data_IF_773967400949
#
_entry.id   IF_773967400949
#
_cell.length_a   1.000
_cell.length_b   1.000
_cell.length_c   1.000
_cell.angle_alpha   90.00
_cell.angle_beta   90.00
_cell.angle_gamma   90.00
#
_symmetry.space_group_name_H-M   'P 1'
#
loop_
_entity.id
_entity.type
_entity.pdbx_description
1 polymer ?
#
# COMPACT_ATOMS: atom_id res chain seq x y z
N UNK A 1 0.48 9.66 24.14
CA UNK A 1 0.30 8.35 23.22
C UNK A 1 -0.06 7.36 24.41
N UNK A 2 0.87 7.35 25.61
CA UNK A 2 0.90 6.30 26.61
C UNK A 2 -0.91 6.13 27.35
N UNK A 3 -2.03 6.86 27.16
CA UNK A 3 -3.19 6.80 27.53
C UNK A 3 -4.34 6.31 27.07
N UNK A 4 -3.73 6.23 25.29
CA UNK A 4 -4.87 5.49 25.09
C UNK A 4 -4.57 4.30 24.00
N UNK A 5 -5.51 3.41 23.99
CA UNK A 5 -5.92 2.47 23.07
C UNK A 5 -5.67 2.22 21.93
N UNK A 6 -6.41 3.62 21.31
CA UNK A 6 -5.95 3.20 19.63
C UNK A 6 -5.72 4.75 19.39
N UNK A 7 -4.81 5.17 18.55
CA UNK A 7 -4.25 6.42 17.82
C UNK A 7 -4.98 6.34 16.43
N UNK A 8 -5.45 7.65 16.04
CA UNK A 8 -5.77 7.57 14.80
C UNK A 8 -4.97 8.76 14.45
N UNK A 9 -3.96 8.13 13.10
CA UNK A 9 -3.04 8.92 12.62
C UNK A 9 -3.20 9.45 11.95
N UNK A 10 -4.82 9.70 11.37
CA UNK A 10 -5.31 10.99 9.69
C UNK A 10 -6.44 11.68 10.37
N UNK A 11 -6.40 12.94 10.27
CA UNK A 11 -7.65 13.70 10.14
C UNK A 11 -8.94 13.71 9.63
N UNK A 12 -9.45 12.27 9.53
CA UNK A 12 -10.66 11.87 9.21
C UNK A 12 -11.24 11.34 10.06
N UNK A 13 -12.49 11.80 10.43
CA UNK A 13 -13.87 11.34 11.29
C UNK A 13 -14.27 10.09 10.71
N UNK A 14 -14.42 9.74 9.55
CA UNK A 14 -15.14 8.47 8.97
C UNK A 14 -14.33 7.27 9.62
N UNK A 15 -12.76 7.53 10.04
CA UNK A 15 -11.76 6.70 10.31
C UNK A 15 -12.44 6.13 11.80
N UNK A 16 -12.71 7.14 12.33
CA UNK A 16 -13.63 6.68 13.78
C UNK A 16 -14.97 5.96 13.87
N UNK A 17 -15.77 6.38 12.67
CA UNK A 17 -16.80 5.66 12.84
C UNK A 17 -16.40 3.95 11.98
N UNK A 18 -15.98 3.96 11.52
CA UNK A 18 -14.90 2.70 11.00
C UNK A 18 -14.58 1.47 12.08
N UNK A 19 -13.58 2.35 12.94
CA UNK A 19 -12.83 1.89 14.26
C UNK A 19 -14.04 1.59 15.18
N UNK A 20 -15.07 2.12 15.10
CA UNK A 20 -16.14 2.02 16.40
C UNK A 20 -17.20 0.71 15.68
N UNK A 21 -17.18 0.80 14.43
CA UNK A 21 -17.95 -0.28 13.98
C UNK A 21 -16.68 -1.60 14.37
N UNK A 22 -15.78 -2.23 13.98
CA UNK A 22 -14.88 -2.72 13.94
C UNK A 22 -14.72 -3.59 15.46
N UNK A 23 -14.66 -2.47 16.40
CA UNK A 23 -14.22 -2.59 17.85
C UNK A 23 -15.70 -3.54 18.33
N UNK A 24 -17.31 -2.63 17.90
CA UNK A 24 -18.48 -3.33 18.44
C UNK A 24 -18.44 -4.81 18.21
N UNK A 25 -18.12 -5.07 16.78
CA UNK A 25 -18.50 -6.40 15.84
C UNK A 25 -17.21 -7.67 16.84
N UNK A 26 -15.91 -7.33 16.80
CA UNK A 26 -15.22 -7.84 17.76
C UNK A 26 -14.99 -8.14 19.08
N UNK A 27 -15.91 -7.03 19.78
CA UNK A 27 -16.50 -7.44 21.24
C UNK A 27 -18.35 -8.03 20.89
N UNK A 28 -18.66 -7.95 19.99
CA UNK A 28 -20.27 -8.71 20.23
C UNK A 28 -19.46 -10.19 19.86
N UNK A 29 -18.91 -10.26 18.87
CA UNK A 29 -18.37 -11.93 18.59
C UNK A 29 -17.60 -12.65 19.67
N UNK A 30 -16.59 -12.02 20.58
CA UNK A 30 -16.15 -12.25 21.83
C UNK A 30 -17.03 -12.35 23.09
N UNK A 31 -17.65 -11.56 23.44
CA UNK A 31 -18.69 -11.63 24.49
C UNK A 31 -19.75 -12.70 23.54
N UNK A 32 -19.75 -12.91 22.66
CA UNK A 32 -20.70 -14.63 22.10
C UNK A 32 -19.54 -15.23 22.55
N UNK A 33 -18.79 -15.32 22.39
CA UNK A 33 -17.69 -16.93 22.39
C UNK A 33 -17.64 -17.24 23.76
N UNK A 34 -17.28 -15.91 24.83
CA UNK A 34 -17.50 -15.93 26.11
C UNK A 34 -18.72 -16.81 26.65
N UNK A 35 -19.97 -15.93 26.73
CA UNK A 35 -21.48 -16.53 27.01
C UNK A 35 -21.59 -18.12 26.78
N UNK A 36 -21.56 -18.65 25.26
CA UNK A 36 -21.47 -19.70 25.15
C UNK A 36 -20.58 -20.55 25.50
N UNK A 37 -19.37 -20.24 25.48
CA UNK A 37 -18.61 -21.14 26.39
C UNK A 37 -18.90 -21.37 27.78
N UNK A 38 -18.70 -20.55 28.69
CA UNK A 38 -19.09 -20.58 30.10
C UNK A 38 -20.82 -21.58 29.78
N UNK A 39 -21.50 -21.10 29.35
CA UNK A 39 -23.21 -21.21 29.06
C UNK A 39 -22.48 -23.32 29.09
N UNK A 40 -22.25 -23.75 27.91
CA UNK A 40 -21.70 -24.95 27.52
C UNK A 40 -21.41 -25.91 28.53
N UNK A 41 -19.95 -24.83 29.43
CA UNK A 41 -19.33 -25.47 30.41
C UNK A 41 -20.07 -25.54 31.82
N UNK A 42 -20.80 -24.87 32.27
CA UNK A 42 -22.09 -25.07 33.47
C UNK A 42 -23.23 -26.12 33.22
N UNK A 43 -23.41 -25.83 32.05
CA UNK A 43 -24.72 -27.53 31.59
C UNK A 43 -23.48 -28.64 31.32
N UNK A 44 -22.38 -28.40 30.90
CA UNK A 44 -21.36 -29.93 31.12
C UNK A 44 -21.11 -30.03 32.56
N UNK A 45 -20.85 -29.51 33.64
CA UNK A 45 -20.71 -29.80 34.90
C UNK A 45 -22.49 -29.85 35.64
N UNK A 46 -23.84 -29.36 35.49
CA UNK A 46 -24.20 -29.94 35.68
C UNK A 46 -24.83 -31.32 35.49
N UNK A 47 -24.70 -32.02 34.08
CA UNK A 47 -24.94 -33.29 33.85
C UNK A 47 -23.62 -34.23 34.81
N UNK A 48 -22.50 -33.82 34.74
CA UNK A 48 -21.45 -34.48 35.49
C UNK A 48 -21.70 -35.10 37.01
N UNK A 49 -22.46 -33.45 37.80
CA UNK A 49 -23.24 -33.47 38.99
C UNK A 49 -24.10 -34.68 38.86
N UNK A 50 -25.08 -34.90 37.87
CA UNK A 50 -25.90 -35.78 38.26
C UNK A 50 -25.65 -37.19 37.94
N UNK A 51 -24.48 -37.32 37.05
CA UNK A 51 -23.86 -38.30 37.21
C UNK A 51 -23.87 -39.13 35.80
N UNK A 52 -24.30 -38.32 34.78
CA UNK A 52 -25.01 -39.03 34.16
C UNK A 52 -23.52 -38.72 32.98
N UNK A 53 -22.35 -38.16 33.38
CA UNK A 53 -21.24 -37.85 32.33
C UNK A 53 -19.88 -38.36 33.51
N UNK A 54 -19.37 -39.64 32.76
CA UNK A 54 -18.35 -39.96 33.28
C UNK A 54 -17.18 -39.24 33.05
N UNK A 55 -16.35 -39.20 33.63
CA UNK A 55 -15.08 -38.16 34.04
C UNK A 55 -14.10 -37.65 32.90
N UNK A 56 -13.90 -38.62 31.87
CA UNK A 56 -13.36 -39.24 30.69
C UNK A 56 -14.16 -38.31 29.88
N UNK A 57 -15.41 -38.79 29.34
CA UNK A 57 -16.35 -37.80 29.12
C UNK A 57 -16.60 -36.48 29.05
N UNK A 58 -16.34 -35.87 29.92
CA UNK A 58 -16.22 -34.67 30.63
C UNK A 58 -15.45 -34.38 30.08
N UNK A 59 -14.00 -34.60 30.37
CA UNK A 59 -13.09 -34.03 29.47
C UNK A 59 -12.66 -33.86 28.33
N UNK A 60 -13.09 -34.77 27.77
CA UNK A 60 -13.53 -34.74 26.13
C UNK A 60 -14.20 -33.69 25.29
N UNK A 61 -15.32 -33.40 26.51
CA UNK A 61 -16.32 -32.79 26.16
C UNK A 61 -16.05 -30.98 26.43
N UNK A 62 -14.97 -30.62 27.02
CA UNK A 62 -14.89 -29.91 27.39
C UNK A 62 -13.42 -29.33 26.60
N UNK A 63 -12.98 -29.98 26.03
CA UNK A 63 -11.73 -29.87 25.40
C UNK A 63 -12.45 -29.60 23.93
N UNK A 64 -13.38 -29.78 23.24
CA UNK A 64 -14.12 -29.89 22.55
C UNK A 64 -15.15 -28.34 22.50
N UNK A 65 -15.62 -28.46 23.45
CA UNK A 65 -16.50 -26.61 23.82
C UNK A 65 -15.33 -25.68 23.93
N UNK A 66 -13.89 -25.87 23.67
CA UNK A 66 -12.57 -24.75 24.10
C UNK A 66 -12.22 -24.45 22.64
N UNK A 67 -11.84 -25.74 21.77
CA UNK A 67 -11.63 -25.45 20.38
C UNK A 67 -13.03 -25.06 19.45
N UNK A 68 -13.97 -25.21 20.31
CA UNK A 68 -15.23 -24.37 19.39
C UNK A 68 -15.25 -23.05 19.86
N UNK A 69 -15.33 -22.45 20.82
CA UNK A 69 -15.03 -21.28 21.35
C UNK A 69 -13.67 -20.44 20.36
N UNK A 70 -12.26 -21.63 20.44
CA UNK A 70 -11.25 -20.46 19.71
C UNK A 70 -11.93 -20.70 18.13
N UNK A 71 -12.43 -21.31 17.76
CA UNK A 71 -13.01 -21.42 16.20
C UNK A 71 -14.15 -20.18 16.05
N UNK A 72 -14.78 -20.19 16.91
CA UNK A 72 -15.72 -18.80 17.01
C UNK A 72 -15.20 -17.40 16.98
N UNK A 73 -14.18 -17.50 18.09
CA UNK A 73 -13.08 -16.42 18.14
C UNK A 73 -12.37 -15.73 16.73
N UNK A 74 -12.06 -17.02 16.30
CA UNK A 74 -10.95 -17.07 14.91
C UNK A 74 -11.93 -15.99 13.93
N UNK A 75 -13.77 -16.44 13.89
CA UNK A 75 -14.20 -15.62 13.48
C UNK A 75 -14.21 -13.86 13.39
N UNK A 76 -13.75 -13.72 14.00
CA UNK A 76 -13.68 -11.81 14.24
C UNK A 76 -12.28 -11.52 13.28
N UNK A 77 -10.82 -12.24 13.22
CA UNK A 77 -10.30 -12.21 12.52
C UNK A 77 -10.62 -12.45 10.43
N UNK A 78 -11.88 -13.46 10.70
CA UNK A 78 -11.78 -13.68 9.10
C UNK A 78 -13.13 -12.27 8.34
N UNK A 79 -13.69 -11.66 9.95
CA UNK A 79 -14.12 -10.87 9.55
C UNK A 79 -13.81 -9.37 9.01
N UNK A 80 -12.32 -9.43 9.64
CA UNK A 80 -11.29 -8.86 9.14
C UNK A 80 -11.24 -8.22 7.20
N UNK A 81 -11.66 -9.78 6.68
CA UNK A 81 -11.10 -9.96 5.66
C UNK A 81 -12.74 -9.64 4.34
N UNK A 82 -13.68 -9.86 5.23
CA UNK A 82 -14.70 -9.00 4.44
C UNK A 82 -15.02 -8.00 4.82
N UNK A 83 -14.62 -6.70 5.65
CA UNK A 83 -14.63 -5.73 5.53
C UNK A 83 -13.28 -4.81 4.89
N UNK A 84 -12.18 -5.13 4.38
CA UNK A 84 -11.22 -4.89 3.38
C UNK A 84 -12.28 -5.26 1.79
N UNK A 85 -12.12 -4.44 1.49
CA UNK A 85 -12.73 -4.06 0.31
C UNK A 85 -11.90 -4.97 -0.74
N UNK A 86 -12.43 -5.39 -2.11
CA UNK A 86 -11.84 -6.32 -3.07
C UNK A 86 -10.72 -5.23 -3.89
N UNK A 87 -10.06 -4.01 -3.12
CA UNK A 87 -9.15 -3.48 -3.68
C UNK A 87 -8.07 -3.57 -3.48
N UNK A 88 -7.68 -4.08 -2.37
CA UNK A 88 -6.31 -4.67 -1.23
C UNK A 88 -4.87 -5.44 -2.45
N UNK A 89 -5.92 -5.91 -3.39
CA UNK A 89 -4.52 -6.37 -4.45
C UNK A 89 -3.93 -5.03 -5.24
N UNK A 90 -4.35 -4.13 -5.19
CA UNK A 90 -3.97 -2.98 -6.44
C UNK A 90 -3.51 -1.93 -5.67
N UNK A 91 -3.52 -2.01 -4.22
CA UNK A 91 -2.78 -1.20 -3.55
C UNK A 91 -1.39 -1.98 -2.78
N UNK A 92 -1.25 -2.94 -2.31
CA UNK A 92 -0.50 -3.81 -2.24
C UNK A 92 0.67 -4.35 -3.68
N UNK A 93 -0.33 -4.58 -4.65
CA UNK A 93 0.69 -4.24 -6.05
C UNK A 93 1.18 -2.98 -6.11
N UNK A 94 0.61 -1.86 -6.44
CA UNK A 94 1.55 -0.83 -6.33
C UNK A 94 2.79 -0.61 -5.30
N UNK A 95 2.21 -0.61 -4.07
CA UNK A 95 3.48 -0.13 -3.04
C UNK A 95 4.72 -1.43 -3.74
N UNK A 96 4.41 -3.09 -3.76
CA UNK A 96 5.50 -3.74 -4.19
C UNK A 96 6.12 -3.30 -5.75
N UNK A 97 5.35 -2.83 -6.72
CA UNK A 97 5.87 -2.03 -8.03
C UNK A 97 7.02 -0.58 -7.60
N UNK A 98 6.39 0.15 -6.59
CA UNK A 98 7.37 1.13 -5.96
C UNK A 98 8.65 0.91 -5.41
N UNK A 99 8.71 -0.45 -4.55
CA UNK A 99 10.12 -1.24 -4.32
C UNK A 99 10.84 -1.52 -5.42
N UNK A 100 9.80 -2.23 -6.56
CA UNK A 100 10.63 -2.70 -7.45
C UNK A 100 11.43 -1.31 -8.54
N UNK A 101 10.83 -0.17 -8.57
CA UNK A 101 11.37 0.93 -9.23
C UNK A 101 12.26 1.87 -8.13
N UNK A 102 11.97 1.60 -7.05
CA UNK A 102 12.92 2.30 -6.11
C UNK A 102 14.20 2.50 -6.86
N UNK A 103 15.14 1.21 -6.65
CA UNK A 103 16.37 1.61 -7.30
C UNK A 103 16.99 2.10 -8.75
N UNK A 104 16.05 2.14 -9.69
CA UNK A 104 16.07 3.29 -10.65
C UNK A 104 16.17 4.41 -10.64
N UNK A 105 14.92 4.82 -9.62
CA UNK A 105 14.39 6.07 -8.85
C UNK A 105 15.82 6.53 -8.32
N UNK A 106 16.64 5.99 -7.37
CA UNK A 106 17.84 5.94 -6.78
C UNK A 106 19.19 6.19 -8.24
N UNK A 107 19.18 5.77 -8.33
CA UNK A 107 20.28 5.90 -9.75
C UNK A 107 20.02 6.98 -10.77
N UNK A 108 19.24 7.67 -10.74
CA UNK A 108 18.63 9.04 -11.54
C UNK A 108 19.47 10.42 -10.42
N UNK A 109 19.90 10.15 -9.59
CA UNK A 109 20.52 10.92 -8.29
C UNK A 109 21.84 10.41 -8.08
N UNK A 110 22.18 9.19 -8.12
CA UNK A 110 23.64 8.75 -8.15
C UNK A 110 24.36 9.23 -9.78
N UNK A 111 23.50 9.26 -10.67
CA UNK A 111 24.01 9.34 -11.54
C UNK A 111 23.98 10.76 -12.15
N UNK A 112 23.39 11.97 -11.38
CA UNK A 112 23.20 13.16 -11.04
C UNK A 112 24.02 13.63 -10.89
N UNK A 113 24.78 13.15 -9.39
CA UNK A 113 26.14 13.22 -8.72
C UNK A 113 27.20 13.16 -9.58
N UNK A 114 27.01 12.32 -10.34
CA UNK A 114 28.80 11.81 -10.90
C UNK A 114 28.35 12.34 -12.71
N UNK A 115 27.24 12.73 -12.81
CA UNK A 115 27.20 12.94 -14.47
C UNK A 115 28.43 13.68 -15.44
N UNK A 116 29.43 14.79 -14.64
CA UNK A 116 30.52 15.58 -15.11
C UNK A 116 32.06 15.24 -14.30
N UNK A 117 31.51 13.72 -13.84
CA UNK A 117 33.13 12.74 -13.48
C UNK A 117 33.14 11.71 -14.02
N UNK A 118 32.05 11.11 -15.00
CA UNK A 118 32.40 9.97 -15.69
C UNK A 118 32.98 9.95 -17.50
N UNK A 119 33.91 9.18 -17.40
CA UNK A 119 34.14 8.66 -18.48
C UNK A 119 33.11 9.06 -19.34
N UNK A 120 32.95 9.23 -20.67
CA UNK A 120 32.34 9.58 -21.64
C UNK A 120 31.24 8.04 -22.43
N UNK A 121 32.08 7.13 -22.38
CA UNK A 121 31.32 5.34 -22.95
C UNK A 121 30.62 5.00 -21.20
N UNK A 122 31.28 5.34 -20.55
CA UNK A 122 30.36 4.66 -18.75
C UNK A 122 29.44 5.86 -18.59
N UNK A 123 29.50 6.84 -18.59
CA UNK A 123 28.17 8.18 -18.94
C UNK A 123 26.79 7.29 -20.18
N UNK A 124 27.53 7.39 -21.14
CA UNK A 124 26.36 6.82 -22.21
C UNK A 124 25.91 5.45 -21.88
N UNK A 125 26.87 4.73 -21.17
CA UNK A 125 25.86 3.12 -20.92
C UNK A 125 25.01 3.51 -19.88
N UNK A 126 25.33 4.73 -18.65
CA UNK A 126 24.13 4.74 -17.47
C UNK A 126 23.47 5.67 -18.11
N UNK A 127 23.33 6.51 -18.65
CA UNK A 127 22.03 7.36 -19.22
C UNK A 127 21.46 6.06 -20.50
N UNK A 128 21.65 5.60 -20.90
CA UNK A 128 21.13 4.52 -21.80
C UNK A 128 20.03 3.49 -21.12
N UNK A 129 21.16 3.37 -19.89
CA UNK A 129 19.77 2.35 -18.71
C UNK A 129 19.12 3.03 -18.24
N UNK A 130 19.27 4.64 -17.86
CA UNK A 130 18.27 5.30 -17.13
C UNK A 130 17.20 5.46 -18.42
N UNK A 131 17.02 5.68 -19.57
CA UNK A 131 16.24 5.55 -20.67
C UNK A 131 15.61 4.56 -20.70
N UNK A 132 15.92 3.43 -20.40
CA UNK A 132 15.26 1.90 -20.76
C UNK A 132 14.48 1.64 -18.94
N UNK A 133 15.25 2.40 -18.13
CA UNK A 133 13.94 2.07 -16.47
C UNK A 133 12.75 3.46 -16.81
N UNK A 134 13.29 4.50 -17.78
CA UNK A 134 12.18 5.24 -17.44
C UNK A 134 11.00 4.83 -18.46
N UNK A 135 11.14 4.29 -19.76
CA UNK A 135 10.56 3.84 -21.26
C UNK A 135 10.07 2.12 -20.84
N UNK A 136 10.88 1.55 -20.37
CA UNK A 136 10.00 0.02 -20.32
C UNK A 136 9.75 -0.26 -18.77
N UNK A 137 9.63 0.63 -18.19
CA UNK A 137 9.29 0.21 -16.26
C UNK A 137 8.65 1.43 -16.00
N UNK A 138 9.28 2.44 -15.89
CA UNK A 138 8.68 4.05 -14.83
C UNK A 138 7.14 4.36 -15.67
N UNK A 139 7.06 4.93 -17.51
CA UNK A 139 6.28 5.43 -17.85
C UNK A 139 4.61 4.49 -18.04
N UNK A 140 5.00 3.07 -18.27
CA UNK A 140 4.32 1.69 -18.00
C UNK A 140 3.79 1.58 -16.67
N UNK A 141 4.33 1.95 -15.60
CA UNK A 141 4.02 1.93 -14.46
C UNK A 141 2.56 2.97 -14.17
N UNK A 142 2.91 4.56 -14.66
CA UNK A 142 2.00 5.41 -14.65
C UNK A 142 0.78 5.34 -15.28
N UNK A 143 1.66 4.86 -16.62
CA UNK A 143 -0.11 4.42 -17.58
C UNK A 143 -0.94 3.24 -16.73
N UNK A 144 -0.35 2.27 -15.87
CA UNK A 144 -1.26 1.29 -15.83
C UNK A 144 -2.25 2.09 -14.59
N UNK A 145 -1.48 2.88 -13.72
CA UNK A 145 -2.27 4.10 -12.55
C UNK A 145 -3.22 4.22 -13.13
N UNK A 146 -2.71 5.02 -14.26
CA UNK A 146 -3.83 6.34 -14.68
C UNK A 146 -4.96 5.63 -15.51
N UNK A 147 -4.65 4.30 -15.65
CA UNK A 147 -6.03 3.45 -16.37
C UNK A 147 -6.92 2.33 -15.28
N UNK A 148 -6.04 2.08 -14.14
CA UNK A 148 -6.63 1.02 -13.41
C UNK A 148 -6.99 1.60 -12.03
N UNK A 149 -5.94 2.28 -11.28
CA UNK A 149 -5.78 3.04 -9.98
C UNK A 149 -6.81 4.03 -9.51
N UNK A 150 -6.60 5.07 -10.42
CA UNK A 150 -7.20 6.14 -10.36
C UNK A 150 -8.35 6.57 -10.81
N UNK A 151 -8.85 6.01 -11.63
CA UNK A 151 -10.44 5.46 -11.91
C UNK A 151 -11.45 4.60 -10.57
N UNK A 152 -10.54 4.15 -10.19
CA UNK A 152 -11.09 3.42 -8.85
C UNK A 152 -11.60 4.62 -7.64
N UNK A 153 -10.23 5.25 -7.71
CA UNK A 153 -10.54 6.24 -6.56
C UNK A 153 -11.34 7.56 -6.87
N UNK A 154 -11.19 8.08 -8.28
CA UNK A 154 -12.25 8.87 -8.42
C UNK A 154 -13.51 8.43 -8.56
N UNK A 155 -13.68 7.50 -8.64
CA UNK A 155 -15.00 6.97 -8.29
C UNK A 155 -15.47 6.73 -7.43
N UNK A 156 -14.88 6.68 -6.28
CA UNK A 156 -14.75 6.07 -4.98
C UNK A 156 -15.27 8.00 -4.18
N UNK A 157 -14.16 8.89 -4.02
CA UNK A 157 -13.77 9.68 -3.42
C UNK A 157 -13.91 11.51 -4.33
N UNK A 158 -14.12 10.91 -6.00
CA UNK A 158 -14.53 12.44 -6.54
C UNK A 158 -13.29 12.46 -7.31
N UNK A 159 -13.10 13.36 -8.32
CA UNK A 159 -12.38 13.63 -9.08
C UNK A 159 -11.28 14.54 -8.62
N UNK A 160 -11.13 15.03 -7.20
CA UNK A 160 -9.89 16.03 -7.08
C UNK A 160 -9.29 15.04 -6.28
N UNK A 161 -9.94 13.87 -5.65
CA UNK A 161 -8.94 12.80 -5.08
C UNK A 161 -7.38 12.61 -5.60
N UNK A 162 -7.68 12.10 -6.70
CA UNK A 162 -6.40 11.79 -8.10
C UNK A 162 -5.88 13.04 -8.33
N UNK A 163 -6.38 14.11 -8.73
CA UNK A 163 -5.85 15.11 -9.41
C UNK A 163 -4.75 15.53 -9.45
N UNK A 164 -4.26 15.73 -8.37
CA UNK A 164 -2.75 16.05 -8.12
C UNK A 164 -1.79 15.04 -8.56
N UNK A 165 -2.08 13.86 -8.50
CA UNK A 165 -1.18 12.49 -9.19
C UNK A 165 -1.69 12.11 -10.41
N UNK A 166 -2.29 12.84 -10.91
CA UNK A 166 -2.56 12.74 -12.69
C UNK A 166 -1.55 14.12 -13.21
N UNK A 167 -1.70 15.32 -12.99
CA UNK A 167 -0.83 16.29 -12.69
C UNK A 167 0.75 15.99 -12.69
N UNK A 168 1.08 15.18 -11.45
CA UNK A 168 2.33 14.53 -11.43
C UNK A 168 3.28 13.59 -12.58
N UNK A 169 2.20 13.01 -13.16
CA UNK A 169 2.24 12.32 -14.03
C UNK A 169 2.51 12.86 -15.44
N UNK A 170 2.15 13.89 -15.50
CA UNK A 170 2.15 14.87 -16.82
C UNK A 170 3.37 15.35 -16.49
N UNK A 171 4.25 15.46 -15.48
CA UNK A 171 5.25 16.40 -15.19
C UNK A 171 6.56 15.16 -15.70
N UNK A 172 6.24 14.32 -14.59
CA UNK A 172 6.87 12.73 -14.94
C UNK A 172 7.13 12.58 -16.44
N UNK A 173 6.48 12.45 -17.40
CA UNK A 173 6.05 12.63 -18.62
C UNK A 173 6.92 13.60 -19.33
N UNK A 174 6.60 14.55 -19.02
CA UNK A 174 7.83 15.95 -19.87
C UNK A 174 9.28 15.56 -19.30
N UNK A 175 9.41 15.43 -17.84
CA UNK A 175 10.72 15.39 -17.91
C UNK A 175 11.67 14.06 -18.35
N UNK A 176 10.78 12.94 -18.92
CA UNK A 176 11.42 11.98 -19.38
C UNK A 176 11.62 11.66 -20.84
N UNK A 177 10.98 12.90 -21.76
CA UNK A 177 10.48 13.36 -22.56
C UNK A 177 11.97 14.40 -22.89
N UNK A 178 11.88 14.89 -21.80
CA UNK A 178 12.89 16.28 -22.13
C UNK A 178 14.84 15.30 -21.75
N UNK A 179 14.55 14.68 -21.00
CA UNK A 179 15.65 13.32 -20.69
C UNK A 179 15.74 12.86 -22.05
N UNK A 180 15.30 11.87 -22.66
CA UNK A 180 15.51 11.18 -23.79
C UNK A 180 15.91 12.04 -25.11
N UNK A 181 15.43 13.28 -24.81
CA UNK A 181 15.61 14.38 -25.75
C UNK A 181 17.23 14.41 -26.22
N UNK A 182 17.46 15.04 -24.98
CA UNK A 182 18.99 15.62 -24.39
C UNK A 182 19.59 14.40 -24.53
N UNK A 183 19.62 13.27 -24.02
CA UNK A 183 20.57 12.03 -24.52
C UNK A 183 20.33 11.59 -26.16
N UNK A 184 19.59 12.18 -26.69
CA UNK A 184 19.63 11.59 -27.78
C UNK A 184 20.85 12.68 -28.53
N UNK A 185 20.79 14.34 -28.25
CA UNK A 185 21.55 15.38 -28.56
C UNK A 185 22.95 14.69 -28.49
N UNK A 186 23.10 14.25 -27.28
CA UNK A 186 24.42 13.92 -27.03
C UNK A 186 25.39 12.64 -28.04
N UNK A 187 24.43 11.43 -28.34
CA UNK A 187 24.76 10.54 -29.48
C UNK A 187 25.37 11.29 -30.39
N UNK A 188 25.73 12.32 -30.80
CA UNK A 188 26.61 13.19 -32.03
C UNK A 188 28.17 13.29 -31.20
N UNK A 189 28.33 13.30 -30.69
CA UNK A 189 29.73 14.18 -29.60
C UNK A 189 29.64 13.87 -28.45
N UNK A 190 31.12 14.43 -27.70
CA UNK A 190 31.35 14.93 -26.74
C UNK A 190 30.53 15.96 -25.98
N UNK A 191 30.01 15.52 -24.33
CA UNK A 191 28.79 16.57 -24.10
C UNK A 191 29.38 17.78 -23.60
N UNK A 192 29.32 18.82 -23.61
CA UNK A 192 29.79 20.05 -23.40
C UNK A 192 29.23 20.40 -22.24
N UNK A 193 29.87 21.42 -21.15
CA UNK A 193 29.71 21.50 -19.58
C UNK A 193 28.31 22.13 -20.01
N UNK A 194 27.74 22.44 -20.54
CA UNK A 194 26.61 23.36 -20.62
C UNK A 194 25.27 21.91 -20.56
N UNK A 195 25.63 21.28 -21.76
CA UNK A 195 24.73 19.43 -21.73
C UNK A 195 24.54 18.96 -20.70
N UNK A 196 25.69 18.74 -20.05
CA UNK A 196 26.34 18.23 -19.04
C UNK A 196 25.00 18.29 -17.48
N UNK A 197 25.52 19.92 -17.49
CA UNK A 197 24.69 20.77 -16.51
C UNK A 197 23.11 20.68 -16.84
N UNK A 198 22.60 20.82 -18.05
CA UNK A 198 20.86 20.36 -18.32
C UNK A 198 20.76 18.72 -18.03
N UNK A 199 21.29 17.77 -18.23
CA UNK A 199 21.30 16.68 -18.22
C UNK A 199 21.09 16.30 -16.44
N UNK A 200 22.11 16.97 -15.40
CA UNK A 200 22.19 17.13 -14.12
C UNK A 200 20.62 17.61 -13.65
N UNK A 201 20.33 18.83 -14.13
CA UNK A 201 19.04 19.25 -13.74
C UNK A 201 17.67 18.50 -13.80
N UNK A 202 17.43 17.74 -15.30
CA UNK A 202 16.80 16.93 -15.32
C UNK A 202 16.67 15.85 -14.96
N UNK A 203 17.88 14.96 -14.00
CA UNK A 203 17.90 14.04 -13.74
C UNK A 203 17.43 13.98 -12.35
N UNK A 204 17.97 15.05 -11.47
CA UNK A 204 17.45 15.95 -10.07
C UNK A 204 15.94 15.95 -9.75
N UNK A 205 15.66 16.63 -10.62
CA UNK A 205 13.99 16.99 -11.27
C UNK A 205 13.13 15.58 -11.43
N UNK A 206 13.64 14.75 -12.19
CA UNK A 206 13.06 13.11 -12.67
C UNK A 206 12.92 12.75 -11.04
N UNK A 207 14.31 12.53 -10.29
CA UNK A 207 14.87 11.56 -8.80
C UNK A 207 13.83 12.62 -7.72
N UNK A 208 13.36 13.90 -7.59
CA UNK A 208 12.80 14.67 -6.86
C UNK A 208 11.10 14.28 -6.38
N UNK A 209 10.58 14.39 -7.78
CA UNK A 209 9.23 14.61 -8.59
C UNK A 209 8.88 12.84 -8.40
N UNK A 210 9.62 11.43 -8.81
CA UNK A 210 9.20 10.57 -8.25
C UNK A 210 9.38 10.09 -6.71
N UNK A 211 10.10 10.79 -6.12
CA UNK A 211 10.36 10.45 -4.60
C UNK A 211 8.91 10.64 -3.54
N UNK A 212 8.48 12.33 -4.27
CA UNK A 212 7.33 13.19 -3.96
C UNK A 212 6.48 12.08 -4.19
N UNK A 213 6.26 11.56 -5.88
CA UNK A 213 5.40 11.16 -6.25
C UNK A 213 4.25 9.61 -5.47
N UNK A 214 5.41 8.92 -5.02
CA UNK A 214 5.50 7.61 -4.41
C UNK A 214 4.72 7.71 -3.13
N UNK A 215 6.01 8.88 -2.35
CA UNK A 215 5.20 8.72 -1.30
C UNK A 215 4.17 9.38 -0.60
N UNK A 216 3.71 10.82 -1.76
CA UNK A 216 2.03 10.73 -2.00
C UNK A 216 1.40 9.83 -2.12
N UNK A 217 1.56 8.91 -3.10
CA UNK A 217 0.70 7.85 -3.50
C UNK A 217 0.42 6.80 -2.35
N UNK A 218 1.65 6.72 -1.77
CA UNK A 218 1.49 5.29 -0.73
C UNK A 218 0.52 6.24 0.73
N UNK A 219 1.06 7.35 1.12
CA UNK A 219 0.45 8.04 2.47
C UNK A 219 -0.94 8.48 1.94
N UNK A 220 -0.98 9.32 1.27
CA UNK A 220 -2.43 10.00 0.65
C UNK A 220 -3.55 8.79 -0.18
N UNK A 221 -3.31 8.32 -1.24
CA UNK A 221 -3.87 7.83 -1.90
C UNK A 221 -4.28 6.48 -1.70
N UNK A 222 -3.30 5.44 -1.95
CA UNK A 222 -3.61 4.22 -1.61
C UNK A 222 -4.46 3.52 -0.95
N UNK A 223 -4.18 4.29 0.18
CA UNK A 223 -5.03 4.46 2.00
C UNK A 223 -6.79 4.72 1.33
N UNK A 224 -7.06 5.13 0.39
CA UNK A 224 -8.50 5.20 -0.15
C UNK A 224 -8.96 4.42 -0.79
N UNK A 225 -7.81 3.79 -1.45
CA UNK A 225 -8.16 2.08 -1.88
C UNK A 225 -9.21 1.01 -0.81
N UNK A 226 -7.94 1.17 0.36
CA UNK A 226 -8.09 0.15 1.18
C UNK A 226 -9.44 0.85 1.99
N UNK A 227 -9.74 2.37 2.30
CA UNK A 227 -10.99 2.44 2.97
C UNK A 227 -12.03 2.10 2.51
N UNK A 228 -12.59 1.14 3.00
CA UNK A 228 -14.62 0.57 2.31
C UNK A 228 -15.47 1.90 2.20
N UNK A 229 -15.46 2.91 2.24
CA UNK A 229 -16.64 3.97 1.67
C UNK A 229 -17.60 3.29 1.19
N UNK A 230 -18.47 3.16 1.11
CA UNK A 230 -19.51 2.87 0.24
C UNK A 230 -20.58 4.32 -0.22
N UNK A 231 -20.19 4.86 -1.32
CA UNK A 231 -20.96 5.73 -2.00
C UNK A 231 -22.27 6.10 -1.83
N UNK A 232 -22.61 7.29 -0.77
CA UNK A 232 -24.34 7.38 -0.52
C UNK A 232 -24.90 7.75 -1.91
#
# INVERSE_FOLDING_TARGET
>A
SEAADAVILVDCLDRLAEAKRLARRAFGIARQSVVAGMGLSLAGMGFAAAGLLPPVGGALAQEAIDVLVILNALRALRARGELMPAGIPESERTRAEHEELAPGVEELRVLADRVEELPAGELAARLAAVRRFLEEELLPHDEREDAEVYPLIVRRHGAEAAAAMGRAHLEIRHLATLFSRLVSELDAGEPGPDELRDLRRVLYGLHAILRLHFAQEEQQLLPLLESGITPR
#
